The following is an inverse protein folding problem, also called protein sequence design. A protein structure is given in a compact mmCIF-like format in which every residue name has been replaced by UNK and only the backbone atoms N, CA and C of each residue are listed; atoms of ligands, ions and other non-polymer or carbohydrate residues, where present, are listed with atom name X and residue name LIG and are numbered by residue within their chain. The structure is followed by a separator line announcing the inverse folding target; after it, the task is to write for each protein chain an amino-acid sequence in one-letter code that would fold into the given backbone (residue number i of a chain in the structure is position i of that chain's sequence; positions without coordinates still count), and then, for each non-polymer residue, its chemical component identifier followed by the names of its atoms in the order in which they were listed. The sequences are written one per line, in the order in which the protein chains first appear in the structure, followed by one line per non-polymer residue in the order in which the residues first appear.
data_IF_937259173064
#
_entry.id   IF_937259173064
#
_cell.length_a   1.000
_cell.length_b   1.000
_cell.length_c   1.000
_cell.angle_alpha   90.00
_cell.angle_beta   90.00
_cell.angle_gamma   90.00
#
_symmetry.space_group_name_H-M   'P 1'
#
loop_
_entity.id
_entity.type
_entity.pdbx_description
1 polymer ?
#
# COMPACT_ATOMS: atom_id res chain seq x y z
N UNK A 1 25.02 14.73 -21.70
CA UNK A 1 24.82 13.39 -21.24
C UNK A 1 23.54 13.56 -20.16
N UNK A 2 22.42 12.77 -20.95
CA UNK A 2 21.24 12.81 -19.88
C UNK A 2 21.18 11.63 -19.00
N UNK A 3 21.24 11.93 -17.67
CA UNK A 3 21.59 10.24 -16.65
C UNK A 3 20.31 9.64 -17.12
N UNK A 4 20.20 8.68 -17.30
CA UNK A 4 19.65 7.33 -17.30
C UNK A 4 18.45 7.51 -15.53
N UNK A 5 17.34 7.08 -16.19
CA UNK A 5 16.05 7.11 -15.42
C UNK A 5 15.50 5.64 -15.41
N UNK A 6 16.15 4.60 -15.12
CA UNK A 6 15.73 3.40 -15.14
C UNK A 6 14.22 3.31 -14.94
N UNK A 7 13.31 2.52 -15.80
CA UNK A 7 12.08 2.20 -16.06
C UNK A 7 10.86 1.98 -15.01
N UNK A 8 9.86 3.35 -14.83
CA UNK A 8 9.27 3.01 -13.40
C UNK A 8 8.75 1.48 -14.45
N UNK A 9 8.34 0.90 -12.99
CA UNK A 9 6.98 -0.27 -13.30
C UNK A 9 5.84 0.21 -14.04
N UNK A 10 5.72 -0.15 -15.29
CA UNK A 10 4.62 -0.01 -16.34
C UNK A 10 3.31 0.12 -15.19
N UNK A 11 2.74 1.25 -15.57
CA UNK A 11 1.75 1.43 -14.36
C UNK A 11 0.36 0.06 -13.95
N UNK A 12 0.58 -0.41 -15.24
CA UNK A 12 -0.29 -1.87 -15.38
C UNK A 12 0.46 -2.59 -14.00
N UNK A 13 1.59 -3.03 -13.93
CA UNK A 13 2.21 -3.92 -13.12
C UNK A 13 1.91 -3.91 -11.48
N UNK A 14 1.80 -2.14 -11.28
CA UNK A 14 1.61 -1.86 -10.06
C UNK A 14 -0.15 -1.92 -10.05
N UNK A 15 -0.88 -1.62 -10.47
CA UNK A 15 -2.43 -2.55 -10.55
C UNK A 15 -2.53 -3.59 -10.16
N UNK A 16 -1.47 -4.52 -10.79
CA UNK A 16 -1.77 -6.05 -10.50
C UNK A 16 -1.28 -6.52 -9.16
N UNK A 17 0.06 -5.84 -8.67
CA UNK A 17 0.72 -5.64 -7.30
C UNK A 17 -0.92 -5.78 -6.36
N UNK A 18 -1.07 -4.43 -6.90
CA UNK A 18 -2.59 -3.85 -5.40
C UNK A 18 -3.69 -4.73 -5.09
N UNK A 19 -3.91 -5.54 -6.80
CA UNK A 19 -4.84 -6.29 -6.78
C UNK A 19 -4.43 -7.52 -5.93
N UNK A 20 -3.53 -7.98 -6.12
CA UNK A 20 -2.69 -9.44 -5.48
C UNK A 20 -3.27 -9.08 -3.99
N UNK A 21 -2.46 -7.57 -3.30
CA UNK A 21 -2.31 -7.02 -1.72
C UNK A 21 -3.58 -7.68 -1.54
N UNK A 22 -4.77 -6.82 -2.11
CA UNK A 22 -5.85 -6.50 -1.64
C UNK A 22 -6.35 -7.94 -1.62
N UNK A 23 -6.29 -8.70 -2.52
CA UNK A 23 -6.82 -10.00 -2.44
C UNK A 23 -6.49 -11.21 -1.10
N UNK A 24 -4.78 -10.82 -1.14
CA UNK A 24 -4.08 -11.93 -0.08
C UNK A 24 -4.74 -10.80 1.58
N UNK A 25 -4.46 -9.46 1.59
CA UNK A 25 -5.37 -8.69 2.81
C UNK A 25 -7.30 -9.07 2.67
N UNK A 26 -7.40 -9.64 1.93
CA UNK A 26 -9.07 -9.76 1.87
C UNK A 26 -9.09 -10.69 3.56
N UNK A 27 -8.35 -11.62 4.21
CA UNK A 27 -8.55 -12.05 4.90
C UNK A 27 -8.22 -11.04 6.79
N UNK A 28 -8.05 -9.80 6.26
CA UNK A 28 -7.85 -8.90 7.51
C UNK A 28 -8.85 -7.78 7.30
N UNK A 29 -9.63 -7.85 6.37
CA UNK A 29 -11.21 -7.23 6.12
C UNK A 29 -10.96 -5.71 6.37
N UNK A 30 -9.47 -5.12 6.56
CA UNK A 30 -9.92 -3.53 7.19
C UNK A 30 -9.14 -2.69 6.33
N UNK A 31 -8.87 -2.82 5.48
CA UNK A 31 -8.07 -1.40 4.52
C UNK A 31 -9.02 -0.71 4.12
N UNK A 32 -8.56 0.91 4.85
CA UNK A 32 -9.46 1.45 4.56
C UNK A 32 -9.02 2.43 2.90
N UNK A 33 -7.85 2.75 3.23
CA UNK A 33 -7.72 3.65 1.30
C UNK A 33 -6.47 2.55 0.97
N UNK A 34 -5.91 2.71 -0.37
CA UNK A 34 -4.80 2.60 -1.13
C UNK A 34 -4.49 3.51 -1.76
N UNK A 35 -3.23 4.09 -1.62
CA UNK A 35 -2.89 4.70 -2.30
C UNK A 35 -1.60 4.17 -2.83
N UNK A 36 -1.54 4.70 -4.51
CA UNK A 36 -0.43 4.50 -5.08
C UNK A 36 0.44 5.82 -5.58
N UNK A 37 1.89 5.68 -4.89
CA UNK A 37 2.80 7.07 -5.27
C UNK A 37 3.96 6.63 -5.89
N UNK A 38 3.86 6.93 -6.99
CA UNK A 38 5.72 6.54 -7.89
C UNK A 38 5.27 4.93 -8.02
N UNK A 39 6.24 4.28 -7.08
CA UNK A 39 6.56 3.07 -7.44
C UNK A 39 6.15 2.47 -6.03
N UNK A 40 5.66 2.89 -5.10
CA UNK A 40 5.28 2.78 -3.70
C UNK A 40 3.49 2.26 -3.09
N UNK A 41 3.23 1.45 -2.58
CA UNK A 41 1.94 1.30 -2.19
C UNK A 41 2.00 1.01 -0.95
N UNK A 42 0.75 2.45 -0.76
CA UNK A 42 0.45 2.97 0.36
C UNK A 42 -0.76 2.25 1.10
N UNK A 43 -0.75 1.30 2.56
CA UNK A 43 -2.21 0.84 2.97
C UNK A 43 -2.32 1.71 4.00
N UNK A 44 -3.51 2.09 4.48
CA UNK A 44 -4.09 2.79 5.54
C UNK A 44 -5.28 1.55 6.46
N UNK A 45 -4.95 0.83 6.95
CA UNK A 45 -5.88 0.35 8.11
C UNK A 45 -6.77 0.64 8.91
N UNK A 46 -7.94 0.40 9.13
CA UNK A 46 -8.83 0.88 10.14
C UNK A 46 -8.28 0.60 11.51
N UNK A 47 -7.51 -0.18 11.91
CA UNK A 47 -6.91 -0.84 13.28
C UNK A 47 -5.48 -0.95 13.32
N UNK A 48 -4.32 -0.69 14.21
CA UNK A 48 -3.63 -1.14 14.40
C UNK A 48 -3.20 -2.64 14.50
N UNK A 49 -4.41 -3.19 15.13
CA UNK A 49 -4.24 -4.88 15.09
C UNK A 49 -3.90 -5.48 13.41
N UNK A 50 -5.18 -4.64 12.48
CA UNK A 50 -5.37 -4.94 11.07
C UNK A 50 -3.88 -4.82 10.39
N UNK A 51 -3.18 -3.49 10.62
CA UNK A 51 -2.04 -3.35 10.07
C UNK A 51 -1.01 -4.04 10.55
N UNK A 52 -0.84 -4.30 11.80
CA UNK A 52 -0.23 -5.44 12.10
C UNK A 52 0.00 -6.70 11.17
N UNK A 53 -1.15 -7.56 11.26
CA UNK A 53 -1.78 -8.40 10.57
C UNK A 53 -1.00 -8.51 9.04
N UNK A 54 -1.26 -7.03 8.42
CA UNK A 54 -1.55 -6.78 7.17
C UNK A 54 0.07 -6.81 7.00
N UNK A 55 0.72 -6.45 7.78
CA UNK A 55 2.37 -6.13 7.82
C UNK A 55 2.59 -7.85 7.37
N UNK A 56 2.45 -8.69 8.84
CA UNK A 56 3.03 -9.75 8.75
C UNK A 56 2.51 -10.67 7.16
N UNK A 57 1.71 -10.49 6.58
CA UNK A 57 1.26 -11.28 5.39
C UNK A 57 1.47 -10.86 4.20
N UNK A 58 2.35 -9.19 4.00
CA UNK A 58 3.17 -8.58 3.03
C UNK A 58 4.29 -8.61 3.35
N UNK A 59 5.04 -8.90 4.57
CA UNK A 59 6.55 -8.43 4.54
C UNK A 59 6.97 -9.86 4.56
N UNK A 60 8.07 -10.15 3.51
CA UNK A 60 8.90 -11.37 2.95
C UNK A 60 8.02 -12.10 1.76
N UNK A 61 7.04 -11.11 1.36
CA UNK A 61 5.87 -12.15 0.27
C UNK A 61 6.96 -11.45 -0.96
N UNK A 62 7.16 -12.50 -1.56
CA UNK A 62 7.27 -12.69 -2.98
C UNK A 62 6.77 -12.86 -3.74
N UNK A 63 6.55 -11.62 -4.84
CA UNK A 63 5.54 -11.43 -5.97
C UNK A 63 6.20 -11.24 -6.78
N UNK A 64 6.17 -12.29 -8.27
CA UNK A 64 7.32 -12.13 -9.82
C UNK A 64 8.30 -12.27 -9.88
N UNK A 65 9.25 -12.74 -8.01
CA UNK A 65 10.29 -13.01 -8.22
C UNK A 65 11.53 -11.85 -7.39
N UNK A 66 10.16 -10.91 -7.10
CA UNK A 66 10.51 -9.89 -6.13
C UNK A 66 10.28 -9.70 -4.86
N UNK A 67 10.76 -9.53 -4.00
CA UNK A 67 10.51 -9.68 -2.36
C UNK A 67 10.01 -7.93 -1.99
N UNK A 68 8.56 -8.07 -1.22
CA UNK A 68 7.47 -7.14 -1.48
C UNK A 68 8.02 -6.95 0.61
N UNK A 69 8.64 -5.19 0.47
CA UNK A 69 9.04 -5.34 2.05
C UNK A 69 8.23 -4.00 2.26
N UNK A 70 7.46 -4.61 3.44
CA UNK A 70 6.65 -3.87 4.30
C UNK A 70 7.58 -2.63 5.01
N UNK A 71 6.73 -1.83 5.28
CA UNK A 71 7.20 -1.00 6.20
C UNK A 71 5.78 -0.18 7.19
N UNK A 72 6.20 0.82 8.18
CA UNK A 72 4.94 1.11 9.05
C UNK A 72 5.20 2.19 8.65
N UNK A 73 4.61 3.07 8.31
CA UNK A 73 4.49 4.56 7.99
C UNK A 73 3.55 5.42 9.08
N UNK A 74 4.05 6.66 9.54
CA UNK A 74 3.13 7.57 10.15
C UNK A 74 2.21 8.06 9.69
N UNK A 75 0.78 8.23 10.13
CA UNK A 75 -0.42 8.87 9.21
C UNK A 75 -0.25 10.12 9.18
N UNK A 76 0.34 11.00 9.66
CA UNK A 76 0.60 12.23 9.07
C UNK A 76 1.42 12.53 8.22
N UNK A 77 2.38 11.55 7.28
CA UNK A 77 3.26 11.33 6.77
C UNK A 77 2.21 10.59 5.08
N UNK A 78 0.98 10.09 5.40
CA UNK A 78 0.60 9.31 4.75
C UNK A 78 -0.44 10.22 4.01
N UNK A 79 -1.00 11.36 5.34
CA UNK A 79 -1.69 12.40 4.83
C UNK A 79 -1.41 13.50 4.24
N UNK A 80 -0.14 13.56 3.90
CA UNK A 80 0.94 14.45 3.53
C UNK A 80 1.11 13.76 1.59
N UNK A 81 0.97 13.02 1.27
CA UNK A 81 0.53 12.52 0.65
C UNK A 81 -0.46 12.34 -0.44
N UNK A 82 -1.81 11.66 0.82
CA UNK A 82 -2.77 11.01 0.17
C UNK A 82 -3.96 11.86 1.27
N UNK A 83 -4.48 13.25 1.23
CA UNK A 83 -5.06 14.16 1.84
C UNK A 83 -6.79 13.92 1.88
N UNK A 84 -6.43 13.04 0.91
CA UNK A 84 -8.18 12.27 0.55
C UNK A 84 -8.75 11.37 2.04
N UNK A 85 -7.18 10.22 2.49
CA UNK A 85 -7.68 9.43 3.03
C UNK A 85 -7.74 9.25 4.17
N UNK A 86 -7.94 10.72 4.36
CA UNK A 86 -7.80 11.49 5.89
C UNK A 86 -9.17 11.77 6.36
N UNK A 87 -10.13 11.48 5.53
CA UNK A 87 -11.79 11.48 5.37
C UNK A 87 -12.54 10.11 5.02
N UNK A 88 -11.39 9.29 4.64
CA UNK A 88 -11.94 8.11 4.22
C UNK A 88 -12.32 7.08 5.49
N UNK A 89 -11.89 7.38 6.61
CA UNK A 89 -12.43 6.97 8.06
C UNK A 89 -13.31 7.35 8.78
N UNK A 90 -13.90 8.66 8.51
CA UNK A 90 -14.98 9.58 9.35
C UNK A 90 -16.27 9.51 8.43
N UNK A 91 -16.78 8.64 8.14
CA UNK A 91 -18.21 8.40 7.61
C UNK A 91 -18.94 7.57 8.90
N UNK A 92 -18.88 8.14 9.63
CA UNK A 92 -20.33 8.20 10.59
C UNK A 92 -21.17 9.27 10.78
N UNK A 93 -22.39 8.91 10.28
CA UNK A 93 -24.10 9.66 10.18
C UNK A 93 -24.67 8.25 10.70
#
# INVERSE_FOLDING_TARGET
MIHEKKALADDDEIDLVVDSIQNRCATVKRIEHIGIHSIFVYLKFSSNEAAAQGFHLLNNWKYHGREIIAKYLRLERYYEHFPEARDSGSANN
#
